data_IF_985458509080
#
_entry.id   IF_985458509080
#
_cell.length_a   1.000
_cell.length_b   1.000
_cell.length_c   1.000
_cell.angle_alpha   90.00
_cell.angle_beta   90.00
_cell.angle_gamma   90.00
#
_symmetry.space_group_name_H-M   'P 1'
#
loop_
_entity.id
_entity.type
_entity.pdbx_description
1 polymer ?
#
# COMPACT_ATOMS: atom_id res chain seq x y z
N UNK A 1 12.55 -16.00 -2.45
CA UNK A 1 12.03 -14.68 -2.92
C UNK A 1 10.62 -14.42 -1.47
N UNK A 2 10.25 -12.71 -1.47
CA UNK A 2 9.93 -12.73 -0.46
C UNK A 2 8.76 -11.35 -0.94
N UNK A 3 7.88 -11.74 -0.33
CA UNK A 3 6.46 -11.06 -0.67
C UNK A 3 5.80 -10.43 0.29
N UNK A 4 5.26 -9.22 0.05
CA UNK A 4 4.49 -8.48 1.60
C UNK A 4 3.18 -8.16 0.82
N UNK A 5 2.23 -7.71 2.63
CA UNK A 5 1.42 -6.69 2.21
C UNK A 5 1.64 -5.99 2.55
N UNK A 6 1.62 -4.02 2.26
CA UNK A 6 1.59 -3.23 2.12
C UNK A 6 0.34 -2.36 2.48
N UNK A 7 0.29 -2.04 3.89
CA UNK A 7 -0.78 -1.22 4.20
C UNK A 7 -0.41 0.05 3.97
N UNK A 8 -1.38 0.63 3.54
CA UNK A 8 -1.55 2.58 3.41
C UNK A 8 -2.87 2.49 3.72
N UNK A 9 -2.91 4.26 5.03
CA UNK A 9 -4.09 4.76 5.12
C UNK A 9 -4.09 6.19 4.19
N UNK A 10 -5.47 6.26 3.43
CA UNK A 10 -5.36 7.73 2.70
C UNK A 10 -6.57 8.29 3.16
N UNK A 11 -6.69 9.87 3.08
CA UNK A 11 -7.95 10.72 3.68
C UNK A 11 -9.36 9.84 2.79
N UNK A 12 -9.27 9.83 1.85
CA UNK A 12 -10.30 9.31 1.23
C UNK A 12 -10.40 7.99 -0.16
N UNK A 13 -10.92 7.88 -0.38
CA UNK A 13 -11.53 6.33 -1.33
C UNK A 13 -10.82 7.16 -2.86
N UNK A 14 -10.92 8.20 -3.26
CA UNK A 14 -10.62 9.00 -4.22
C UNK A 14 -8.99 8.57 -4.52
N UNK A 15 -8.66 9.51 -3.48
CA UNK A 15 -7.02 9.82 -3.13
C UNK A 15 -6.14 7.62 -3.22
N UNK A 16 -7.00 6.95 -2.87
CA UNK A 16 -6.28 5.27 -2.64
C UNK A 16 -6.71 4.95 -4.19
N UNK A 17 -7.67 5.27 -4.94
CA UNK A 17 -7.92 4.75 -6.27
C UNK A 17 -6.79 5.63 -6.81
N UNK A 18 -6.66 6.55 -6.88
CA UNK A 18 -5.36 7.16 -7.90
C UNK A 18 -3.87 6.32 -7.59
N UNK A 19 -3.99 6.42 -6.00
CA UNK A 19 -2.53 5.69 -5.77
C UNK A 19 -2.80 4.51 -6.33
N UNK A 20 -3.61 3.42 -5.97
CA UNK A 20 -3.66 2.15 -6.56
C UNK A 20 -3.63 2.04 -7.95
N UNK A 21 -4.07 2.77 -8.88
CA UNK A 21 -4.23 2.62 -10.39
C UNK A 21 -3.19 3.01 -10.82
N UNK A 22 -2.15 3.65 -10.49
CA UNK A 22 -0.69 4.04 -11.10
C UNK A 22 0.03 3.13 -10.34
N UNK A 23 -0.38 2.32 -9.19
CA UNK A 23 0.80 1.59 -8.51
C UNK A 23 0.77 0.10 -9.83
N UNK A 24 -0.65 -0.20 -9.58
CA UNK A 24 -0.73 -1.43 -10.44
C UNK A 24 -0.20 -1.53 -12.28
N UNK A 25 -0.95 0.35 -12.78
CA UNK A 25 -0.45 0.31 -14.04
C UNK A 25 1.33 0.03 -14.28
N UNK A 26 2.21 0.86 -12.94
CA UNK A 26 3.05 0.53 -13.17
C UNK A 26 3.91 -0.73 -12.42
N UNK A 27 3.29 -1.68 -12.21
CA UNK A 27 3.52 -3.07 -12.07
C UNK A 27 4.93 -2.85 -10.84
N UNK A 28 4.38 -2.23 -10.52
CA UNK A 28 5.28 -1.58 -8.53
C UNK A 28 4.46 -2.71 -7.52
N UNK A 29 2.79 -3.17 -7.37
CA UNK A 29 2.19 -3.79 -6.71
C UNK A 29 1.64 -4.65 -8.22
N UNK A 30 1.01 -6.17 -7.61
CA UNK A 30 0.31 -6.61 -7.69
C UNK A 30 -1.43 -6.69 -8.03
N UNK A 31 -1.72 -6.46 -7.02
CA UNK A 31 -3.17 -6.24 -6.87
C UNK A 31 -3.06 -4.98 -5.24
N UNK A 32 -4.35 -4.09 -5.59
CA UNK A 32 -4.82 -3.46 -4.36
C UNK A 32 -5.83 -3.56 -4.21
N UNK A 33 -6.45 -3.77 -2.69
CA UNK A 33 -7.75 -4.29 -2.21
C UNK A 33 -7.87 -2.92 -1.18
N UNK A 34 -9.26 -1.88 -1.49
CA UNK A 34 -9.17 -0.96 -1.07
C UNK A 34 -10.89 -1.09 -0.18
N UNK A 35 -10.56 -1.01 1.40
CA UNK A 35 -11.69 -0.71 2.42
C UNK A 35 -11.91 0.70 2.42
N UNK A 36 -13.03 0.80 1.85
CA UNK A 36 -13.73 2.42 1.69
C UNK A 36 -13.60 3.16 2.93
N UNK A 37 -13.29 2.69 4.05
CA UNK A 37 -13.85 3.58 5.15
C UNK A 37 -13.32 2.09 6.48
N UNK A 38 -12.62 3.34 7.20
CA UNK A 38 -12.33 2.58 8.65
C UNK A 38 -12.35 3.78 9.28
N UNK A 39 -12.17 3.49 10.69
CA UNK A 39 -11.76 4.73 11.80
C UNK A 39 -11.18 4.49 12.40
N UNK A 40 -10.11 6.15 12.01
CA UNK A 40 -8.52 5.84 13.06
C UNK A 40 -8.53 6.76 13.88
N UNK A 41 -7.96 6.06 14.74
CA UNK A 41 -8.46 6.87 16.16
C UNK A 41 -6.15 6.74 16.71
N UNK A 42 -5.95 8.46 16.73
CA UNK A 42 -4.22 7.90 16.99
C UNK A 42 -3.87 9.53 17.35
N UNK A 43 -2.49 9.37 17.84
CA UNK A 43 -1.85 10.36 18.48
C UNK A 43 -0.75 11.68 17.75
N UNK A 44 -1.46 12.65 17.47
CA UNK A 44 -0.60 13.69 16.66
C UNK A 44 -0.44 14.93 17.34
N UNK A 45 0.41 15.39 17.48
CA UNK A 45 1.22 16.89 18.00
C UNK A 45 0.29 16.89 18.86
N UNK A 46 0.56 15.66 20.21
CA UNK A 46 0.23 16.33 21.83
C UNK A 46 -1.61 15.91 22.00
N UNK A 47 -1.93 15.69 20.50
CA UNK A 47 -3.57 15.18 20.80
C UNK A 47 -4.04 14.06 20.56
N UNK A 48 -5.13 13.56 21.32
CA UNK A 48 -5.75 12.20 20.30
C UNK A 48 -6.67 12.80 19.15
N UNK A 49 -6.50 12.08 17.71
CA UNK A 49 -6.84 12.67 16.90
C UNK A 49 -7.62 11.33 15.95
N UNK A 50 -9.32 11.69 15.59
CA UNK A 50 -9.78 10.71 15.04
C UNK A 50 -10.17 11.49 13.86
N UNK A 51 -10.16 10.31 12.14
CA UNK A 51 -10.16 10.57 11.25
C UNK A 51 -11.05 9.09 10.27
N UNK A 52 -12.09 9.88 9.40
CA UNK A 52 -12.21 8.33 8.52
C UNK A 52 -11.22 8.39 7.89
N UNK A 53 -10.86 7.37 7.36
CA UNK A 53 -9.51 7.18 6.04
C UNK A 53 -10.18 5.94 5.50
N UNK A 54 -9.68 5.46 3.99
CA UNK A 54 -9.64 4.53 3.45
C UNK A 54 -8.34 3.77 3.70
N UNK A 55 -8.44 2.55 3.84
CA UNK A 55 -7.60 1.56 3.75
C UNK A 55 -7.36 0.85 2.42
N UNK A 56 -5.90 0.85 2.18
CA UNK A 56 -5.00 0.13 1.31
C UNK A 56 -4.59 -0.92 1.51
N UNK A 57 -4.95 -2.46 1.33
CA UNK A 57 -4.10 -3.45 1.08
C UNK A 57 -3.45 -4.04 -0.05
N UNK A 58 -2.34 -3.96 0.11
CA UNK A 58 -1.21 -3.66 -1.14
C UNK A 58 -0.84 -5.23 -1.13
N UNK A 59 -0.46 -6.19 -2.44
CA UNK A 59 0.45 -7.28 -2.13
C UNK A 59 1.30 -6.83 -3.29
N UNK A 60 2.66 -7.11 -2.88
CA UNK A 60 3.74 -7.00 -3.97
C UNK A 60 5.25 -7.97 -3.52
N UNK A 61 6.41 -7.46 -3.90
CA UNK A 61 7.45 -8.31 -3.50
C UNK A 61 8.29 -7.23 -2.96
N UNK A 62 9.29 -8.17 -1.38
CA UNK A 62 9.81 -7.09 -1.10
C UNK A 62 10.80 -6.23 -1.26
N UNK A 63 11.33 -7.02 -2.55
CA UNK A 63 12.32 -5.91 -3.51
C UNK A 63 11.90 -4.69 -3.81
N UNK A 64 10.48 -4.18 -3.94
CA UNK A 64 10.17 -3.09 -4.53
C UNK A 64 9.52 -1.85 -3.13
N UNK A 65 9.68 -2.81 -2.27
CA UNK A 65 9.08 -1.71 -1.01
C UNK A 65 9.31 -0.40 -1.20
N UNK A 66 10.84 -0.13 -1.42
CA UNK A 66 11.37 1.13 -1.70
C UNK A 66 11.25 2.05 -2.17
N UNK A 67 11.27 1.58 -3.52
CA UNK A 67 10.73 1.87 -4.73
C UNK A 67 8.80 2.83 -4.93
N UNK A 68 8.16 1.24 -3.97
CA UNK A 68 6.70 2.10 -3.88
C UNK A 68 6.64 3.24 -2.66
N UNK A 69 7.50 3.18 -1.64
CA UNK A 69 7.67 4.47 -0.40
C UNK A 69 8.01 5.68 -1.84
N UNK A 70 8.78 5.86 -2.38
CA UNK A 70 9.09 6.34 -3.12
C UNK A 70 7.69 7.25 -3.80
N UNK A 71 6.99 6.27 -4.94
CA UNK A 71 6.33 6.77 -5.27
C UNK A 71 4.64 7.27 -4.63
N UNK A 72 4.62 6.39 -3.43
CA UNK A 72 3.05 7.01 -2.77
C UNK A 72 3.56 7.89 -2.20
N UNK A 73 5.25 8.26 -2.22
CA UNK A 73 4.73 10.31 -1.00
C UNK A 73 5.26 11.11 -2.07
N UNK A 74 5.25 10.42 -3.40
CA UNK A 74 4.67 11.79 -4.25
C UNK A 74 3.73 11.88 -4.86
N UNK A 75 2.58 10.97 -4.05
CA UNK A 75 1.07 11.03 -4.68
C UNK A 75 0.35 11.37 -3.13
N UNK A 76 0.67 10.66 -2.30
CA UNK A 76 -0.14 11.02 -0.46
C UNK A 76 -0.12 12.38 -0.30
N UNK A 77 -1.46 13.04 -0.38
CA UNK A 77 -1.49 14.71 0.68
C UNK A 77 -1.06 14.35 2.13
N UNK A 78 -0.64 13.50 2.44
CA UNK A 78 -0.20 13.41 4.33
C UNK A 78 1.20 13.88 3.87
N UNK A 79 1.75 14.77 4.77
CA UNK A 79 3.34 14.72 5.00
C UNK A 79 3.93 13.29 6.00
N UNK A 80 3.32 12.62 6.45
CA UNK A 80 3.63 11.30 6.52
C UNK A 80 2.90 10.92 7.08
N UNK A 81 2.79 9.83 5.66
CA UNK A 81 2.00 8.53 5.45
C UNK A 81 1.91 7.60 6.00
N UNK A 82 0.96 6.80 6.34
CA UNK A 82 1.20 5.35 7.13
C UNK A 82 1.16 4.38 5.82
N UNK A 83 2.60 4.06 5.82
CA UNK A 83 3.05 2.64 4.94
C UNK A 83 4.05 1.76 5.25
N UNK A 84 3.71 0.95 6.09
CA UNK A 84 4.00 -0.53 6.40
C UNK A 84 4.09 -1.85 6.18
N UNK A 85 4.90 -2.17 5.88
CA UNK A 85 4.56 -4.00 5.20
C UNK A 85 5.21 -4.90 6.19
N UNK A 86 3.98 -6.05 6.13
CA UNK A 86 3.94 -7.29 6.56
C UNK A 86 4.55 -8.32 5.78
N UNK A 87 5.13 -9.41 6.59
CA UNK A 87 5.52 -10.38 5.67
C UNK A 87 4.33 -11.14 5.19
N UNK A 88 4.46 -11.67 4.28
CA UNK A 88 3.79 -13.09 3.15
C UNK A 88 4.54 -14.45 3.90
N UNK A 89 4.43 -15.05 4.76
CA UNK A 89 5.01 -16.24 5.44
C UNK A 89 4.66 -17.39 4.74
N UNK A 90 3.39 -17.23 4.35
CA UNK A 90 2.91 -18.53 2.95
C UNK A 90 1.91 -18.04 2.66
N UNK A 91 1.47 -18.98 1.44
CA UNK A 91 0.31 -19.00 0.66
C UNK A 91 0.15 -19.69 -0.39
N UNK A 92 -1.14 -19.67 -1.12
CA UNK A 92 -0.90 -20.13 -2.02
C UNK A 92 -0.21 -20.01 -3.44
N UNK A 93 0.62 -20.73 -3.92
CA UNK A 93 1.68 -21.11 -4.24
C UNK A 93 1.64 -20.33 -5.88
N UNK A 94 0.18 -20.64 -6.57
CA UNK A 94 -0.25 -19.61 -8.10
C UNK A 94 -0.27 -18.63 -7.33
N UNK A 95 -0.79 -17.73 -6.52
CA UNK A 95 -1.34 -17.14 -5.92
C UNK A 95 0.54 -15.91 -6.13
N UNK A 96 1.25 -16.75 -5.31
CA UNK A 96 2.59 -16.25 -4.87
C UNK A 96 2.92 -16.00 -6.25
N UNK A 97 3.21 -17.08 -7.73
CA UNK A 97 3.79 -16.61 -8.52
C UNK A 97 2.94 -15.52 -9.36
N UNK A 98 1.60 -15.74 -9.54
CA UNK A 98 1.11 -14.65 -9.95
C UNK A 98 1.23 -13.45 -9.50
N UNK A 99 1.75 -12.93 -8.28
CA UNK A 99 2.59 -11.86 -7.57
C UNK A 99 3.97 -11.66 -7.92
N UNK A 100 4.76 -12.82 -8.32
CA UNK A 100 6.12 -12.68 -9.02
C UNK A 100 6.19 -12.29 -10.07
N UNK A 101 5.41 -13.07 -10.98
CA UNK A 101 5.33 -12.68 -12.55
C UNK A 101 4.52 -11.03 -12.98
N UNK A 102 3.81 -10.09 -12.04
CA UNK A 102 3.36 -9.56 -12.22
C UNK A 102 4.27 -8.12 -12.17
N UNK A 103 4.52 -8.05 -10.95
CA UNK A 103 5.53 -6.69 -10.19
C UNK A 103 6.85 -7.04 -10.82
N UNK A 104 7.11 -6.44 -11.94
CA UNK A 104 8.40 -6.10 -12.85
C UNK A 104 8.60 -4.72 -12.80
N UNK A 105 8.74 -4.11 -11.47
CA UNK A 105 9.17 -2.91 -10.94
C UNK A 105 10.63 -2.75 -11.26
N UNK A 106 11.77 -1.82 -12.14
CA UNK A 106 12.74 -1.86 -12.21
C UNK A 106 13.14 -0.03 -11.65
N UNK A 107 13.99 -0.42 -11.25
CA UNK A 107 15.21 1.00 -10.63
C UNK A 107 15.30 1.45 -11.08
#
# INVERSE_FOLDING_TARGET
MEYIVVLITTPSKEEAEKIANYLVENHIVACVNIVEKVNSVFFWQGSVEKAEESLMIIKTKKSVFKKLIEEVRKMHSYTVPEIIALPIIDGFEDYLKWIEETVSCRT
#
